data_IF_057182421132
#
_entry.id   IF_057182421132
#
_cell.length_a   1.000
_cell.length_b   1.000
_cell.length_c   1.000
_cell.angle_alpha   90.00
_cell.angle_beta   90.00
_cell.angle_gamma   90.00
#
_symmetry.space_group_name_H-M   'P 1'
#
loop_
_entity.id
_entity.type
_entity.pdbx_description
1 polymer ?
#
# COMPACT_ATOMS: atom_id res chain seq x y z
N UNK A 1 -9.10 -0.51 -23.55
CA UNK A 1 -8.52 -0.43 -22.43
C UNK A 1 -9.55 -0.63 -21.42
N UNK A 2 -11.05 -0.25 -21.49
CA UNK A 2 -12.24 -0.21 -20.93
C UNK A 2 -12.43 -1.85 -20.79
N UNK A 3 -12.81 -2.81 -21.80
CA UNK A 3 -12.81 -4.12 -22.32
C UNK A 3 -12.22 -4.71 -20.57
N UNK A 4 -10.54 -4.55 -20.71
CA UNK A 4 -9.55 -5.30 -19.49
C UNK A 4 -10.12 -4.50 -18.38
N UNK A 5 -10.27 -3.50 -17.99
CA UNK A 5 -10.96 -3.17 -16.71
C UNK A 5 -12.21 -3.65 -16.32
N UNK A 6 -13.39 -3.74 -17.01
CA UNK A 6 -14.75 -4.37 -16.77
C UNK A 6 -14.15 -5.76 -16.80
N UNK A 7 -13.59 -6.60 -17.37
CA UNK A 7 -13.06 -8.29 -17.20
C UNK A 7 -12.97 -8.33 -16.01
N UNK A 8 -11.61 -7.86 -14.94
CA UNK A 8 -11.34 -7.82 -13.62
C UNK A 8 -11.81 -7.28 -13.17
N UNK A 9 -12.76 -6.06 -13.21
CA UNK A 9 -13.53 -5.65 -12.00
C UNK A 9 -14.47 -6.66 -11.34
N UNK A 10 -15.22 -7.22 -12.98
CA UNK A 10 -16.33 -8.56 -13.22
C UNK A 10 -16.02 -10.01 -12.21
N UNK A 11 -14.66 -10.45 -12.68
CA UNK A 11 -13.88 -11.21 -12.17
C UNK A 11 -13.62 -11.01 -10.53
N UNK A 12 -13.52 -10.35 -10.18
CA UNK A 12 -13.08 -9.91 -8.67
C UNK A 12 -14.33 -9.60 -7.84
N UNK A 13 -15.27 -8.95 -8.05
CA UNK A 13 -16.73 -8.78 -7.73
C UNK A 13 -17.80 -10.21 -7.54
N UNK A 14 -17.33 -11.18 -9.03
CA UNK A 14 -18.41 -12.43 -9.29
C UNK A 14 -17.60 -13.40 -7.51
N UNK A 15 -16.59 -12.73 -7.20
CA UNK A 15 -15.95 -13.90 -6.05
C UNK A 15 -15.81 -12.90 -4.75
N UNK A 16 -16.72 -12.06 -4.94
CA UNK A 16 -16.55 -10.94 -3.47
C UNK A 16 -15.14 -10.51 -3.00
N UNK A 17 -14.42 -10.57 -3.64
CA UNK A 17 -13.14 -9.94 -4.17
C UNK A 17 -12.87 -8.47 -4.15
N UNK A 18 -12.27 -7.44 -3.14
CA UNK A 18 -11.67 -6.37 -3.45
C UNK A 18 -10.84 -6.08 -4.58
N UNK A 19 -11.11 -5.27 -5.54
CA UNK A 19 -9.86 -5.27 -6.72
C UNK A 19 -9.06 -4.00 -6.50
N UNK A 20 -7.78 -3.53 -6.21
CA UNK A 20 -6.80 -2.65 -6.23
C UNK A 20 -5.79 -3.01 -7.57
N UNK A 21 -5.75 -2.59 -8.67
CA UNK A 21 -5.42 -2.68 -9.47
C UNK A 21 -3.77 -1.81 -9.28
N UNK A 22 -2.48 -2.36 -10.00
CA UNK A 22 -1.56 -1.71 -9.72
C UNK A 22 -0.68 -0.62 -10.94
N UNK A 23 -0.85 0.63 -10.07
CA UNK A 23 -0.38 2.10 -11.68
C UNK A 23 0.87 2.09 -11.81
N UNK A 24 1.88 1.19 -11.32
CA UNK A 24 3.34 1.00 -11.95
C UNK A 24 3.36 0.78 -13.70
N UNK A 25 2.17 0.25 -13.50
CA UNK A 25 2.66 -0.12 -15.11
C UNK A 25 2.09 0.89 -15.93
N UNK A 26 1.63 1.97 -15.37
CA UNK A 26 0.92 3.01 -16.46
C UNK A 26 1.40 4.49 -16.74
N UNK A 27 1.29 4.61 -14.97
CA UNK A 27 1.74 6.10 -14.16
C UNK A 27 0.81 6.64 -14.43
N UNK A 28 -0.77 6.66 -14.51
CA UNK A 28 -1.35 7.72 -15.20
C UNK A 28 -2.77 7.75 -14.61
N UNK A 29 -2.75 9.29 -13.78
CA UNK A 29 -4.21 9.31 -12.60
C UNK A 29 -5.49 9.19 -13.64
N UNK A 30 -5.63 9.10 -14.98
CA UNK A 30 -6.50 9.17 -15.61
C UNK A 30 -6.88 7.51 -15.59
N UNK A 31 -6.26 6.74 -16.29
CA UNK A 31 -6.61 5.12 -16.06
C UNK A 31 -7.13 4.50 -14.86
N UNK A 32 -6.08 5.08 -13.38
CA UNK A 32 -6.15 5.03 -12.10
C UNK A 32 -7.92 5.46 -12.31
N UNK A 33 -8.27 6.66 -12.14
CA UNK A 33 -9.68 6.97 -11.99
C UNK A 33 -10.40 6.22 -12.59
N UNK A 34 -10.27 6.04 -14.19
CA UNK A 34 -10.98 4.54 -14.78
C UNK A 34 -11.35 3.36 -14.31
N UNK A 35 -9.99 2.83 -13.44
CA UNK A 35 -10.47 1.23 -12.52
C UNK A 35 -10.96 1.71 -11.25
N UNK A 36 -10.96 2.78 -10.79
CA UNK A 36 -11.91 3.13 -10.17
C UNK A 36 -13.40 3.17 -10.14
N UNK A 37 -13.68 3.81 -11.21
CA UNK A 37 -15.02 3.68 -11.49
C UNK A 37 -15.54 2.39 -11.85
N UNK A 38 -14.76 1.33 -12.50
CA UNK A 38 -15.29 0.54 -12.92
C UNK A 38 -15.36 -0.82 -11.19
N UNK A 39 -15.25 -0.30 -10.33
CA UNK A 39 -15.48 -0.85 -9.49
C UNK A 39 -13.90 -1.18 -8.19
N UNK A 40 -12.52 -0.58 -8.62
CA UNK A 40 -11.72 -1.32 -8.06
C UNK A 40 -11.62 -0.16 -6.71
N UNK A 41 -11.49 -0.56 -5.75
CA UNK A 41 -11.17 0.18 -4.30
C UNK A 41 -9.72 0.60 -4.21
N UNK A 42 -9.49 1.82 -4.79
CA UNK A 42 -8.17 2.53 -4.89
C UNK A 42 -6.96 1.90 -6.06
N UNK A 43 -5.96 2.24 -5.86
CA UNK A 43 -4.50 1.51 -6.81
C UNK A 43 -3.54 1.24 -5.81
N UNK A 44 -2.69 0.21 -6.26
CA UNK A 44 -1.00 0.06 -5.82
C UNK A 44 -0.24 1.12 -6.73
N UNK A 45 0.87 1.45 -5.94
CA UNK A 45 1.98 2.10 -6.13
C UNK A 45 3.38 1.35 -6.02
N UNK A 46 4.34 1.48 -6.38
CA UNK A 46 5.53 1.37 -6.19
C UNK A 46 6.41 1.92 -4.73
N UNK A 47 6.11 3.12 -5.05
CA UNK A 47 7.36 4.31 -4.54
C UNK A 47 6.71 5.12 -4.47
N UNK A 48 7.06 6.48 -3.29
CA UNK A 48 6.47 7.66 -2.49
C UNK A 48 5.77 8.52 -3.57
N UNK A 49 7.29 9.01 -4.70
CA UNK A 49 6.65 9.54 -5.56
C UNK A 49 5.42 9.51 -6.68
N UNK A 50 5.19 8.35 -7.29
CA UNK A 50 4.04 7.69 -7.67
C UNK A 50 2.77 7.89 -7.33
N UNK A 51 2.92 7.59 -5.82
CA UNK A 51 1.71 8.28 -4.56
C UNK A 51 1.47 9.42 -4.74
N UNK A 52 2.51 10.31 -4.38
CA UNK A 52 2.35 11.90 -4.51
C UNK A 52 1.62 12.32 -6.13
N UNK A 53 2.33 12.17 -6.96
CA UNK A 53 1.54 12.01 -7.87
C UNK A 53 0.32 11.88 -8.76
N UNK A 54 -0.06 10.46 -8.02
CA UNK A 54 -1.57 9.90 -8.26
C UNK A 54 -2.18 11.00 -7.46
N UNK A 55 -1.97 11.24 -6.44
CA UNK A 55 -2.77 11.87 -4.91
C UNK A 55 -2.93 13.31 -5.83
N UNK A 56 -1.77 14.09 -6.09
CA UNK A 56 -1.85 15.39 -6.83
C UNK A 56 -2.89 15.43 -7.84
N UNK A 57 -3.37 14.40 -8.55
CA UNK A 57 -3.97 14.32 -9.88
C UNK A 57 -5.35 13.82 -9.35
N UNK A 58 -5.80 13.80 -8.02
CA UNK A 58 -7.29 13.33 -7.66
C UNK A 58 -7.55 11.79 -7.35
N UNK A 59 -6.34 11.41 -7.11
CA UNK A 59 -6.49 9.24 -6.85
C UNK A 59 -6.89 9.37 -5.08
N UNK A 60 -7.99 9.28 -4.42
CA UNK A 60 -8.08 9.49 -3.45
C UNK A 60 -7.63 7.93 -2.31
N UNK A 61 -7.53 6.77 -2.89
CA UNK A 61 -7.06 5.79 -2.05
C UNK A 61 -5.82 4.62 -2.95
N UNK A 62 -4.88 4.83 -1.99
CA UNK A 62 -3.59 4.57 -2.37
C UNK A 62 -2.86 3.44 -1.53
N UNK A 63 -2.41 2.48 -2.04
CA UNK A 63 -1.75 1.48 -1.11
C UNK A 63 0.13 1.32 -2.05
N UNK A 64 1.20 2.03 -0.91
CA UNK A 64 2.60 1.51 -1.13
C UNK A 64 2.78 0.17 -1.27
N UNK A 65 2.61 -0.86 -2.27
CA UNK A 65 2.86 -2.33 -2.17
C UNK A 65 4.38 -2.51 -2.07
N UNK A 66 5.26 -1.96 -1.04
CA UNK A 66 6.81 -1.50 -0.86
C UNK A 66 6.66 -1.35 0.23
N UNK A 67 8.22 -1.61 0.64
CA UNK A 67 8.61 -0.83 1.79
C UNK A 67 9.12 0.64 1.23
N UNK A 68 9.19 1.50 3.10
CA UNK A 68 9.81 2.68 2.64
C UNK A 68 10.80 2.78 4.09
N UNK A 69 11.89 2.64 4.12
CA UNK A 69 12.84 2.62 5.62
C UNK A 69 13.69 4.20 5.27
N UNK A 70 13.70 5.24 4.03
CA UNK A 70 14.70 6.40 4.51
C UNK A 70 13.60 7.09 5.10
N UNK A 71 14.02 8.06 6.18
CA UNK A 71 13.65 8.92 6.92
C UNK A 71 12.79 9.89 6.41
N UNK A 72 13.76 10.38 5.15
CA UNK A 72 13.35 11.74 4.21
C UNK A 72 11.90 11.15 3.39
N UNK A 73 11.93 10.12 2.93
CA UNK A 73 10.66 9.19 2.27
C UNK A 73 9.63 9.33 3.19
N UNK A 74 10.05 8.90 4.35
CA UNK A 74 9.01 8.81 5.57
C UNK A 74 8.08 9.94 5.65
N UNK A 75 8.64 10.61 6.01
CA UNK A 75 8.38 11.99 5.97
C UNK A 75 7.37 12.65 4.88
N UNK A 76 8.00 12.04 3.75
CA UNK A 76 6.68 12.68 2.65
C UNK A 76 5.49 12.11 2.48
N UNK A 77 5.71 10.21 2.68
CA UNK A 77 4.95 9.29 2.86
C UNK A 77 3.83 10.28 4.07
N UNK A 78 4.36 10.48 4.97
CA UNK A 78 3.33 10.69 6.31
C UNK A 78 2.83 12.12 6.30
N UNK A 79 3.53 12.96 5.73
CA UNK A 79 2.73 14.40 4.93
C UNK A 79 1.32 13.96 3.70
N UNK A 80 1.50 13.03 2.85
CA UNK A 80 0.95 12.72 1.85
C UNK A 80 -0.54 11.57 2.60
N UNK A 81 0.00 11.34 3.91
CA UNK A 81 -1.60 10.42 4.63
C UNK A 81 -2.31 11.46 5.33
N UNK A 82 -2.02 12.51 5.81
CA UNK A 82 -3.15 13.69 6.02
C UNK A 82 -3.83 14.37 5.20
N UNK A 83 -3.73 13.36 3.33
CA UNK A 83 -4.14 14.73 1.92
C UNK A 83 -5.33 13.13 1.32
N UNK A 84 -4.86 12.15 1.92
CA UNK A 84 -5.34 10.69 0.79
C UNK A 84 -5.95 9.51 1.73
N UNK A 85 -6.14 8.54 1.48
CA UNK A 85 -6.29 7.47 2.01
C UNK A 85 -4.98 6.54 1.48
N UNK A 86 -4.21 6.37 2.96
CA UNK A 86 -3.00 5.55 2.64
C UNK A 86 -2.53 4.16 3.28
N UNK A 87 -1.95 3.33 2.34
CA UNK A 87 -1.44 2.07 3.23
C UNK A 87 -0.06 2.00 2.86
N UNK A 88 0.66 0.89 3.46
CA UNK A 88 2.25 0.78 3.09
C UNK A 88 2.37 -0.90 3.56
N UNK A 89 3.48 -1.47 3.18
CA UNK A 89 3.91 -2.58 3.35
C UNK A 89 5.06 -2.50 4.91
N UNK A 90 5.24 -3.24 5.27
CA UNK A 90 6.77 -3.52 6.69
C UNK A 90 7.33 -5.20 6.21
N UNK A 91 7.98 -5.17 6.25
CA UNK A 91 9.24 -6.04 6.74
C UNK A 91 10.06 -6.85 7.37
N UNK A 92 10.42 -5.20 8.48
CA UNK A 92 11.01 -5.57 9.44
C UNK A 92 11.08 -4.17 10.28
N UNK A 93 11.17 -4.54 11.33
CA UNK A 93 10.92 -3.91 12.98
C UNK A 93 11.56 -2.29 12.80
N UNK A 94 12.57 -2.11 12.16
CA UNK A 94 13.49 -0.53 11.98
C UNK A 94 12.56 -0.09 10.84
N UNK A 95 12.30 -0.68 10.04
CA UNK A 95 10.56 -0.34 9.35
C UNK A 95 9.69 0.51 9.78
N UNK A 96 9.51 -0.18 10.79
CA UNK A 96 8.28 -0.11 11.94
C UNK A 96 8.57 1.37 12.71
N UNK A 97 9.48 1.40 12.97
CA UNK A 97 9.84 1.99 14.46
C UNK A 97 10.24 3.55 13.34
N UNK A 98 10.86 3.15 12.24
CA UNK A 98 11.23 4.58 11.57
C UNK A 98 9.38 4.95 10.86
N UNK A 99 8.59 4.12 10.53
CA UNK A 99 7.30 4.78 10.07
C UNK A 99 6.31 5.40 11.24
N UNK A 100 6.37 4.63 12.47
CA UNK A 100 6.01 5.63 13.60
C UNK A 100 6.29 6.68 14.35
N UNK A 101 8.04 6.89 13.97
CA UNK A 101 8.29 8.27 14.17
C UNK A 101 8.11 9.12 12.88
N UNK A 102 7.89 8.71 11.82
CA UNK A 102 7.45 9.99 11.06
C UNK A 102 6.03 10.10 11.00
N UNK A 103 5.58 9.28 12.04
CA UNK A 103 3.72 9.36 11.81
C UNK A 103 3.27 10.37 12.98
N UNK A 104 4.16 9.98 14.07
CA UNK A 104 3.76 10.54 15.01
C UNK A 104 4.62 12.35 14.86
N UNK A 105 5.68 12.55 13.85
CA UNK A 105 5.97 13.83 13.99
C UNK A 105 5.16 15.05 13.17
N UNK A 106 4.40 13.93 11.99
CA UNK A 106 3.50 14.85 11.00
C UNK A 106 1.94 14.65 11.65
N UNK A 107 1.67 13.96 12.53
CA UNK A 107 0.21 13.69 13.71
C UNK A 107 -0.94 13.47 12.81
N UNK A 108 -0.34 11.92 11.60
CA UNK A 108 -1.00 11.67 10.72
C UNK A 108 -1.25 10.00 11.34
N UNK A 109 -1.69 9.32 9.95
CA UNK A 109 -1.92 7.67 10.56
C UNK A 109 -2.15 7.02 9.27
N UNK A 110 -2.01 5.72 9.05
CA UNK A 110 -2.21 5.13 7.37
C UNK A 110 -2.20 3.59 8.15
N UNK A 111 -2.98 2.70 6.82
CA UNK A 111 -2.85 1.28 7.17
C UNK A 111 -1.46 0.61 6.53
N UNK A 112 -1.02 -0.44 7.44
CA UNK A 112 0.13 -0.60 7.22
C UNK A 112 -0.16 -2.68 7.77
N UNK A 113 0.51 -3.00 6.39
CA UNK A 113 0.69 -4.77 6.01
C UNK A 113 1.65 -5.15 6.30
N UNK A 114 1.69 -6.30 6.67
CA UNK A 114 3.21 -7.08 6.87
C UNK A 114 3.49 -7.74 5.82
N UNK A 115 4.52 -7.61 4.66
CA UNK A 115 4.70 -8.49 3.77
C UNK A 115 5.48 -9.69 3.92
N UNK A 116 4.87 -10.90 3.44
CA UNK A 116 5.52 -12.14 3.66
C UNK A 116 5.70 -12.96 2.52
N UNK A 117 6.90 -13.19 2.37
CA UNK A 117 7.60 -14.00 1.44
C UNK A 117 7.16 -15.38 1.29
N UNK A 118 6.28 -15.35 0.28
CA UNK A 118 5.42 -16.63 -0.04
C UNK A 118 5.88 -17.33 -1.14
N UNK A 119 7.57 -17.20 -1.29
CA UNK A 119 7.99 -18.19 -2.87
C UNK A 119 9.49 -17.10 -3.40
N UNK A 120 8.73 -16.26 -3.58
CA UNK A 120 9.90 -14.77 -4.36
C UNK A 120 11.38 -14.89 -3.92
N UNK A 121 11.49 -14.88 -2.36
CA UNK A 121 12.60 -14.67 -1.95
C UNK A 121 13.53 -13.28 -2.52
N UNK A 122 12.65 -11.98 -2.06
CA UNK A 122 12.26 -10.70 -2.47
C UNK A 122 12.59 -9.76 -1.26
N UNK A 123 11.52 -9.57 -0.78
CA UNK A 123 11.43 -9.04 0.58
C UNK A 123 10.24 -9.87 1.08
N UNK A 124 9.64 -9.15 2.10
CA UNK A 124 8.55 -10.12 3.41
C UNK A 124 9.53 -10.64 4.07
N UNK A 125 8.45 -10.40 4.86
CA UNK A 125 9.13 -12.18 6.28
C UNK A 125 9.11 -13.52 5.66
N UNK A 126 9.21 -14.39 6.27
CA UNK A 126 8.74 -15.70 6.35
C UNK A 126 7.61 -16.28 6.96
N UNK A 127 6.67 -17.18 6.36
CA UNK A 127 5.08 -17.05 6.75
C UNK A 127 5.04 -17.07 8.64
N UNK A 128 6.03 -17.88 9.03
CA UNK A 128 6.36 -18.23 10.65
C UNK A 128 6.57 -17.18 11.60
N UNK A 129 7.13 -15.66 11.31
CA UNK A 129 8.12 -14.62 11.58
C UNK A 129 6.23 -13.44 11.26
N UNK A 130 5.34 -13.78 10.76
CA UNK A 130 4.61 -12.47 10.41
C UNK A 130 3.56 -12.08 11.65
N UNK A 131 3.48 -13.42 12.46
CA UNK A 131 2.72 -13.16 13.67
C UNK A 131 3.72 -12.25 14.59
N UNK A 132 4.79 -12.45 14.53
CA UNK A 132 5.45 -11.55 15.67
C UNK A 132 5.94 -9.69 15.18
N UNK A 133 5.89 -10.14 13.67
CA UNK A 133 6.11 -8.49 12.96
C UNK A 133 4.89 -8.06 13.24
N UNK A 134 3.59 -8.31 12.88
CA UNK A 134 2.43 -7.82 13.24
C UNK A 134 1.88 -7.40 14.73
N UNK A 135 2.65 -8.25 16.20
CA UNK A 135 2.44 -7.38 17.01
C UNK A 135 3.35 -6.34 17.40
N UNK A 136 4.63 -6.05 16.43
CA UNK A 136 5.46 -5.52 16.48
C UNK A 136 4.85 -3.93 16.11
N UNK A 137 3.90 -4.17 14.94
CA UNK A 137 3.18 -2.84 14.18
C UNK A 137 2.18 -2.37 15.20
N UNK A 138 1.64 -3.17 16.20
CA UNK A 138 0.52 -2.76 16.85
C UNK A 138 0.87 -2.12 17.89
N UNK A 139 2.07 -2.98 18.84
CA UNK A 139 2.48 -1.98 19.97
C UNK A 139 3.45 -0.92 19.64
N UNK A 140 3.88 -0.37 18.23
CA UNK A 140 4.16 0.82 18.10
C UNK A 140 2.69 2.02 18.09
N UNK A 141 1.74 1.70 17.91
CA UNK A 141 0.81 2.11 17.85
C UNK A 141 -0.06 2.26 16.18
N UNK A 142 0.98 1.34 15.78
CA UNK A 142 0.39 1.43 14.08
C UNK A 142 -1.12 0.54 13.42
N UNK A 143 -1.68 1.17 12.67
CA UNK A 143 -3.06 0.52 12.35
C UNK A 143 -2.46 -0.76 11.43
N UNK A 144 -2.59 -1.93 12.23
CA UNK A 144 -2.42 -2.93 11.34
C UNK A 144 -3.50 -3.61 10.53
N UNK A 145 -3.43 -3.40 9.29
CA UNK A 145 -4.57 -4.04 8.21
C UNK A 145 -4.26 -5.02 7.20
N UNK A 146 -3.62 -5.68 7.84
CA UNK A 146 -3.53 -7.46 7.36
C UNK A 146 -1.79 -7.72 6.22
N UNK A 147 -1.74 -8.47 5.51
CA UNK A 147 -0.79 -9.14 5.04
C UNK A 147 -0.29 -8.66 3.75
N UNK A 148 0.65 -8.20 3.13
CA UNK A 148 0.79 -8.37 1.78
C UNK A 148 1.69 -10.17 1.30
N UNK A 149 1.06 -10.76 0.48
CA UNK A 149 1.57 -11.64 -0.20
C UNK A 149 1.57 -11.54 -1.45
N UNK A 150 2.96 -11.90 -2.30
CA UNK A 150 2.83 -11.14 -3.79
C UNK A 150 4.18 -12.85 -4.09
N UNK A 151 3.80 -12.96 -5.16
CA UNK A 151 4.66 -14.19 -5.98
C UNK A 151 4.62 -13.60 -7.57
N UNK A 152 5.85 -13.36 -7.63
CA UNK A 152 6.00 -12.43 -9.19
C UNK A 152 6.40 -13.23 -9.65
#
# INVERSE_FOLDING_TARGET
MERNCAAMATFASARGLRLRPHAKMHKSARIATQQIEAGAVGVCVQKVGEAESLADAGVPDIYLSNEVIAPAKLARLAALAGRVKLAIAVDSLLGIERLAAALATAGTRLDVFVEVDVGQGRCGVAPAAAGALAHQVVSHGLPFAGLQAYHG
#
